data_IF_320146206014
#
_entry.id   IF_320146206014
#
_cell.length_a   1.000
_cell.length_b   1.000
_cell.length_c   1.000
_cell.angle_alpha   90.00
_cell.angle_beta   90.00
_cell.angle_gamma   90.00
#
_symmetry.space_group_name_H-M   'P 1'
#
loop_
_entity.id
_entity.type
_entity.pdbx_description
1 polymer ?
#
# COMPACT_ATOMS: atom_id res chain seq x y z
N UNK A 1 -20.61 -0.63 -8.52
CA UNK A 1 -19.67 0.45 -9.09
C UNK A 1 -18.91 0.20 -9.05
N UNK A 2 -18.36 1.67 -10.17
CA UNK A 2 -17.13 1.24 -11.46
C UNK A 2 -15.89 0.80 -10.55
N UNK A 3 -14.77 0.34 -11.36
CA UNK A 3 -13.84 0.35 -11.13
C UNK A 3 -12.71 1.04 -10.58
N UNK A 4 -13.00 2.49 -10.94
CA UNK A 4 -12.24 3.78 -10.56
C UNK A 4 -13.03 4.24 -8.93
N UNK A 5 -14.04 3.82 -8.62
CA UNK A 5 -14.48 3.86 -7.03
C UNK A 5 -14.19 2.94 -6.10
N UNK A 6 -13.83 1.67 -6.85
CA UNK A 6 -13.46 1.05 -6.27
C UNK A 6 -11.76 1.05 -6.08
N UNK A 7 -10.97 1.53 -6.73
CA UNK A 7 -9.81 1.91 -6.87
C UNK A 7 -9.45 2.98 -5.75
N UNK A 8 -10.39 4.03 -5.96
CA UNK A 8 -10.42 5.88 -4.75
C UNK A 8 -10.64 4.60 -3.56
N UNK A 9 -11.18 4.06 -3.16
CA UNK A 9 -11.52 3.16 -1.83
C UNK A 9 -10.46 2.49 -1.25
N UNK A 10 -9.64 1.53 -2.09
CA UNK A 10 -8.14 1.01 -1.97
C UNK A 10 -7.18 1.88 -1.44
N UNK A 11 -7.12 2.79 -2.49
CA UNK A 11 -6.31 3.88 -1.90
C UNK A 11 -6.10 4.68 -0.67
N UNK A 12 -7.22 4.27 0.14
CA UNK A 12 -7.40 4.57 1.64
C UNK A 12 -6.39 3.61 2.55
N UNK A 13 -6.23 2.52 2.55
CA UNK A 13 -4.63 1.81 2.59
C UNK A 13 -4.02 1.94 3.06
N UNK A 14 -3.38 1.46 4.32
CA UNK A 14 -1.71 2.40 5.00
C UNK A 14 -0.71 1.57 4.16
N UNK A 15 0.27 2.44 3.61
CA UNK A 15 1.23 1.47 3.46
C UNK A 15 2.38 2.55 3.97
N UNK A 16 4.04 1.37 4.17
CA UNK A 16 5.13 2.08 4.70
C UNK A 16 6.03 2.62 3.40
N UNK A 17 6.44 4.05 3.70
CA UNK A 17 7.03 4.53 2.79
C UNK A 17 8.63 5.23 3.80
N UNK A 18 9.73 5.16 3.20
CA UNK A 18 11.04 5.79 3.34
C UNK A 18 10.87 7.04 2.90
N UNK A 19 10.83 8.12 3.48
CA UNK A 19 10.43 10.30 2.73
C UNK A 19 12.42 9.92 2.65
N UNK A 20 12.80 10.91 1.71
CA UNK A 20 13.96 11.39 1.75
C UNK A 20 14.26 13.16 1.73
N UNK A 21 13.20 13.63 2.52
CA UNK A 21 12.31 15.03 2.75
C UNK A 21 12.15 14.77 4.50
N UNK A 22 12.45 15.95 5.02
CA UNK A 22 11.78 16.64 6.16
C UNK A 22 11.01 17.59 6.01
N UNK A 23 9.89 17.08 7.29
CA UNK A 23 8.47 17.60 7.02
C UNK A 23 7.89 17.12 8.52
N UNK A 24 7.39 18.23 9.30
CA UNK A 24 6.75 17.90 10.59
C UNK A 24 5.37 17.33 10.43
N UNK A 25 4.79 17.31 11.25
CA UNK A 25 3.37 16.07 11.44
C UNK A 25 2.37 17.51 10.59
N UNK A 26 1.82 16.91 9.91
CA UNK A 26 0.78 17.33 9.26
C UNK A 26 -0.55 16.93 9.98
N UNK A 27 -1.16 17.70 10.49
CA UNK A 27 -2.46 16.98 10.64
C UNK A 27 -3.97 17.46 9.58
N UNK A 28 -4.44 16.31 9.01
CA UNK A 28 -5.47 16.45 8.00
C UNK A 28 -6.64 16.02 8.79
N UNK A 29 -7.85 16.04 8.39
CA UNK A 29 -9.41 15.94 8.59
C UNK A 29 -9.50 14.45 8.90
N UNK A 30 -8.84 13.58 8.25
CA UNK A 30 -8.81 12.25 8.41
C UNK A 30 -7.73 11.85 9.16
N UNK A 31 -6.81 11.97 9.93
CA UNK A 31 -5.61 12.06 11.13
C UNK A 31 -4.67 12.72 10.70
N UNK A 32 -3.63 12.06 11.73
CA UNK A 32 -1.98 13.15 11.40
C UNK A 32 -1.07 12.36 11.00
N UNK A 33 -0.75 12.81 9.98
CA UNK A 33 1.11 12.61 9.26
C UNK A 33 2.01 12.47 9.39
N UNK A 34 2.75 11.88 9.30
CA UNK A 34 4.64 12.18 9.99
C UNK A 34 4.05 12.02 11.22
N UNK A 35 5.69 12.36 11.96
CA UNK A 35 6.87 13.34 10.84
C UNK A 35 7.27 12.69 10.24
N UNK A 36 7.87 13.12 8.84
CA UNK A 36 8.61 12.36 8.13
C UNK A 36 10.33 12.92 8.21
N UNK A 37 11.02 12.13 8.60
CA UNK A 37 12.11 12.07 8.62
C UNK A 37 13.23 11.41 7.65
N UNK A 38 13.88 12.10 6.90
CA UNK A 38 14.60 11.26 5.46
C UNK A 38 15.52 10.06 6.36
N UNK A 39 14.83 9.27 5.68
CA UNK A 39 15.66 7.85 5.99
C UNK A 39 14.66 6.68 7.05
N UNK A 40 13.83 7.34 7.37
CA UNK A 40 13.18 6.37 8.71
C UNK A 40 11.80 5.95 8.19
N UNK A 41 11.41 4.85 8.40
CA UNK A 41 10.05 4.74 7.83
C UNK A 41 8.49 5.38 8.67
N UNK A 42 7.59 5.61 7.69
CA UNK A 42 6.46 6.10 8.49
C UNK A 42 5.34 5.71 7.38
N UNK A 43 4.63 5.61 8.11
CA UNK A 43 3.39 5.10 7.79
C UNK A 43 2.12 6.20 6.99
N UNK A 44 1.57 6.21 6.06
CA UNK A 44 0.88 6.89 5.15
C UNK A 44 0.10 6.24 4.40
N UNK A 45 -1.29 6.99 4.10
CA UNK A 45 -2.40 6.16 3.06
C UNK A 45 -1.92 5.91 1.68
N UNK A 46 -1.79 4.78 0.78
CA UNK A 46 -1.94 4.71 -0.53
C UNK A 46 -1.96 6.19 -1.55
N UNK A 47 -2.68 6.87 -1.60
CA UNK A 47 -2.68 7.83 -2.51
C UNK A 47 -1.96 8.96 -2.16
N UNK A 48 -1.28 9.33 -1.14
CA UNK A 48 0.30 9.76 -0.65
C UNK A 48 1.67 9.47 -0.68
N UNK A 49 1.47 8.28 -0.30
CA UNK A 49 2.75 7.64 -1.21
C UNK A 49 2.85 7.50 -2.82
N UNK A 50 2.36 7.14 -3.53
CA UNK A 50 1.88 7.64 -5.04
C UNK A 50 1.94 8.67 -5.21
N UNK A 51 1.91 9.84 -4.76
CA UNK A 51 2.08 11.29 -5.26
C UNK A 51 3.50 11.75 -4.65
N UNK A 52 3.58 11.14 -3.60
CA UNK A 52 5.69 11.48 -3.14
C UNK A 52 6.43 10.66 -4.08
N UNK A 53 6.05 9.16 -4.44
CA UNK A 53 6.76 8.21 -5.26
C UNK A 53 6.76 9.45 -6.78
N UNK A 54 5.69 9.14 -7.30
CA UNK A 54 5.66 10.82 -8.53
C UNK A 54 6.87 11.54 -8.34
N UNK A 55 6.98 12.19 -7.15
CA UNK A 55 7.52 13.35 -7.19
C UNK A 55 9.11 13.19 -6.77
N UNK A 56 9.71 11.70 -6.89
CA UNK A 56 10.57 11.12 -6.38
C UNK A 56 10.85 11.23 -4.86
N UNK A 57 10.03 11.73 -4.00
CA UNK A 57 10.18 11.83 -2.60
C UNK A 57 10.23 10.85 -1.57
N UNK A 58 10.25 9.90 -1.92
CA UNK A 58 10.03 8.18 -0.97
C UNK A 58 10.68 7.47 -1.49
N UNK A 59 10.99 6.20 -1.64
CA UNK A 59 10.53 4.98 -1.71
C UNK A 59 9.58 4.11 -0.47
N UNK A 60 8.68 3.15 -1.22
CA UNK A 60 7.60 2.59 -1.08
C UNK A 60 7.92 1.03 -0.38
N UNK A 61 7.73 0.68 0.33
CA UNK A 61 8.13 -0.59 1.26
C UNK A 61 6.47 -1.26 0.81
N UNK A 62 7.35 -3.00 0.11
CA UNK A 62 5.81 -3.60 -0.13
C UNK A 62 5.58 -3.99 1.41
N UNK A 63 3.98 -4.14 1.29
CA UNK A 63 3.71 -4.81 2.01
C UNK A 63 3.92 -6.03 2.30
N UNK A 64 3.78 -6.31 3.45
CA UNK A 64 4.78 -8.04 3.82
C UNK A 64 3.89 -9.22 2.87
N UNK A 65 2.93 -9.08 2.88
CA UNK A 65 2.41 -10.00 2.11
C UNK A 65 2.41 -10.20 0.67
N UNK A 66 3.35 -9.32 -0.05
CA UNK A 66 3.86 -8.99 -1.49
C UNK A 66 5.26 -9.72 -1.28
N UNK A 67 5.47 -10.27 -0.65
CA UNK A 67 6.28 -11.54 -1.05
C UNK A 67 5.78 -12.56 -1.64
N UNK A 68 6.96 -13.24 -2.17
CA UNK A 68 7.28 -14.26 -3.53
C UNK A 68 7.10 -15.51 -2.60
N UNK A 69 7.69 -15.81 -1.96
CA UNK A 69 7.21 -17.52 -0.91
C UNK A 69 5.84 -17.34 -0.40
N UNK A 70 5.64 -16.68 -0.12
CA UNK A 70 4.38 -16.09 0.93
C UNK A 70 2.86 -16.37 -0.02
N UNK A 71 2.99 -15.61 -0.89
CA UNK A 71 2.37 -15.72 -2.57
C UNK A 71 2.40 -16.92 -3.37
N UNK A 72 3.15 -18.17 -3.58
CA UNK A 72 3.21 -19.05 -3.83
C UNK A 72 2.47 -20.15 -2.84
N UNK A 73 2.68 -20.15 -2.14
CA UNK A 73 1.55 -20.96 -0.54
C UNK A 73 0.42 -20.19 -0.82
N UNK A 74 -0.16 -19.91 -0.66
CA UNK A 74 -1.32 -19.08 -0.70
C UNK A 74 -1.74 -19.33 -2.00
N UNK A 75 -0.96 -19.49 -2.97
CA UNK A 75 -1.85 -19.90 -4.46
C UNK A 75 -1.67 -21.27 -4.18
N UNK A 76 -1.29 -21.89 -3.82
CA UNK A 76 -1.32 -23.56 -3.44
C UNK A 76 -2.09 -24.27 -2.72
N UNK A 77 -2.78 -23.15 -1.96
CA UNK A 77 -3.39 -23.11 -0.84
C UNK A 77 -5.21 -23.07 -1.64
N UNK A 78 -5.52 -21.74 -2.28
CA UNK A 78 -6.27 -21.37 -3.20
C UNK A 78 -6.21 -22.68 -4.29
N UNK A 79 -5.77 -23.67 -4.48
CA UNK A 79 -6.05 -24.63 -5.59
C UNK A 79 -6.04 -25.94 -5.21
N UNK A 80 -6.10 -25.83 -3.27
CA UNK A 80 -6.55 -27.38 -2.86
C UNK A 80 -8.10 -27.15 -2.25
N UNK A 81 -8.65 -26.08 -1.71
CA UNK A 81 -9.72 -25.98 -1.22
C UNK A 81 -10.99 -25.48 -2.12
N UNK A 82 -11.90 -26.28 -2.40
CA UNK A 82 -13.15 -25.64 -3.40
C UNK A 82 -14.05 -24.45 -3.25
N UNK A 83 -13.74 -23.54 -1.54
CA UNK A 83 -14.17 -22.88 -1.08
C UNK A 83 -13.38 -21.66 -1.12
N UNK A 84 -13.95 -20.33 -1.31
CA UNK A 84 -13.07 -18.88 -1.29
C UNK A 84 -11.90 -18.90 -0.41
N UNK A 85 -10.81 -19.19 -0.14
CA UNK A 85 -9.71 -18.74 0.90
C UNK A 85 -9.59 -17.32 1.45
N UNK A 86 -8.90 -17.04 2.51
CA UNK A 86 -8.79 -15.73 2.80
C UNK A 86 -7.59 -15.38 1.98
N UNK A 87 -7.76 -14.05 1.59
CA UNK A 87 -7.24 -13.05 0.88
C UNK A 87 -5.97 -12.33 1.78
N UNK A 88 -4.41 -11.60 1.42
CA UNK A 88 -4.06 -10.70 2.51
C UNK A 88 -4.64 -9.40 2.86
N UNK A 89 -5.41 -9.24 1.45
CA UNK A 89 -5.97 -7.90 1.49
C UNK A 89 -7.13 -7.71 1.03
N UNK A 90 -8.41 -6.91 1.62
CA UNK A 90 -9.09 -6.65 0.47
C UNK A 90 -9.44 -6.24 -0.57
N UNK A 91 -8.31 -5.23 -0.69
CA UNK A 91 -8.11 -4.67 -2.05
C UNK A 91 -6.90 -5.29 -2.78
N UNK A 92 -6.67 -6.31 -2.44
CA UNK A 92 -5.16 -6.92 -3.19
C UNK A 92 -4.53 -6.36 -4.84
N UNK A 93 -5.79 -6.81 -5.62
CA UNK A 93 -5.96 -6.09 -6.54
C UNK A 93 -5.66 -4.77 -6.70
N UNK A 94 -6.01 -3.98 -6.85
CA UNK A 94 -5.64 -2.78 -6.80
C UNK A 94 -4.42 -2.12 -6.03
N UNK A 95 -4.12 -2.63 -5.20
CA UNK A 95 -2.82 -2.72 -4.05
C UNK A 95 -1.56 -3.48 -5.44
N UNK A 96 -1.69 -4.09 -5.93
CA UNK A 96 -0.69 -5.05 -6.47
C UNK A 96 -0.56 -4.21 -8.11
N UNK A 97 -1.63 -3.64 -8.29
CA UNK A 97 -1.92 -2.87 -9.63
C UNK A 97 -1.28 -1.80 -9.38
N UNK A 98 -1.38 -1.02 -8.66
CA UNK A 98 -1.42 0.81 -8.28
C UNK A 98 0.13 0.53 -7.82
N UNK A 99 1.07 -0.87 -6.94
CA UNK A 99 2.22 -0.32 -6.80
C UNK A 99 3.48 -0.83 -7.19
N UNK A 100 2.77 -1.47 -8.39
CA UNK A 100 3.37 -2.68 -9.42
C UNK A 100 3.89 -1.58 -10.54
N UNK A 101 2.24 -1.28 -11.39
CA UNK A 101 2.75 0.22 -12.75
C UNK A 101 3.60 1.89 -12.41
N UNK A 102 3.90 1.91 -10.72
CA UNK A 102 4.96 3.15 -11.05
C UNK A 102 6.27 3.30 -11.23
#
# INVERSE_FOLDING_TARGET
MEPSEVEFLAEKEIVKIIPNFSLDKIYLIGGDLGPFNPGLPVEVPLWLALNLKQRQKCRIVPPEWMDADKLEEIREQERREDAFTPIPSPYYMELTKLLLNM
#
